data_IF_246607660728
#
_entry.id   IF_246607660728
#
_cell.length_a   1.000
_cell.length_b   1.000
_cell.length_c   1.000
_cell.angle_alpha   90.00
_cell.angle_beta   90.00
_cell.angle_gamma   90.00
#
_symmetry.space_group_name_H-M   'P 1'
#
loop_
_entity.id
_entity.type
_entity.pdbx_description
1 polymer ?
#
# COMPACT_ATOMS: atom_id res chain seq x y z
N UNK A 1 19.05 -17.96 -18.69
CA UNK A 1 19.12 -16.17 -18.88
C UNK A 1 18.50 -15.77 -20.06
N UNK A 2 17.11 -15.81 -20.17
CA UNK A 2 15.97 -15.20 -20.96
C UNK A 2 15.88 -13.87 -20.67
N UNK A 3 16.47 -13.17 -21.89
CA UNK A 3 16.27 -11.59 -22.38
C UNK A 3 15.35 -11.08 -21.84
N UNK A 4 14.92 -10.45 -21.29
CA UNK A 4 13.77 -10.01 -20.95
C UNK A 4 13.56 -8.46 -22.38
N UNK A 5 12.71 -9.62 -23.77
CA UNK A 5 12.33 -8.48 -24.60
C UNK A 5 11.41 -7.07 -24.11
N UNK A 6 12.05 -6.50 -24.04
CA UNK A 6 11.43 -5.03 -24.02
C UNK A 6 10.69 -4.93 -25.30
N UNK A 7 9.01 -4.43 -25.39
CA UNK A 7 8.29 -5.02 -26.70
C UNK A 7 9.58 -3.21 -27.01
N UNK A 8 9.95 -3.53 -28.50
CA UNK A 8 10.37 -2.58 -29.19
C UNK A 8 9.36 -1.24 -29.58
N UNK A 9 9.68 -0.11 -29.64
CA UNK A 9 8.81 0.58 -30.63
C UNK A 9 8.52 -0.08 -31.99
N UNK A 10 7.31 -0.21 -32.34
CA UNK A 10 6.10 -0.63 -33.35
C UNK A 10 6.80 -0.49 -34.08
N UNK A 11 7.14 1.08 -34.31
CA UNK A 11 6.75 2.11 -35.47
C UNK A 11 5.94 2.52 -36.02
N UNK A 12 5.04 2.25 -35.04
CA UNK A 12 3.51 2.26 -35.66
C UNK A 12 3.42 3.63 -35.32
N UNK A 13 2.91 4.53 -36.05
CA UNK A 13 2.35 5.88 -35.85
C UNK A 13 1.43 6.16 -34.35
N UNK A 14 1.72 6.78 -33.74
CA UNK A 14 1.00 7.03 -32.50
C UNK A 14 -0.28 7.71 -33.07
N UNK A 15 -1.28 6.61 -31.93
CA UNK A 15 -2.99 7.16 -32.56
C UNK A 15 -3.69 7.79 -31.68
N UNK A 16 -2.09 8.67 -31.05
CA UNK A 16 -2.81 9.44 -29.72
C UNK A 16 -2.90 9.22 -28.26
N UNK A 17 -2.68 7.33 -28.39
CA UNK A 17 -3.07 6.92 -26.88
C UNK A 17 -1.87 7.17 -25.69
N UNK A 18 -2.21 7.56 -24.36
CA UNK A 18 -1.10 7.73 -23.95
C UNK A 18 -0.40 6.34 -23.23
N UNK A 19 0.75 6.44 -22.62
CA UNK A 19 1.65 5.42 -22.27
C UNK A 19 2.42 6.30 -20.67
N UNK A 20 1.80 5.09 -19.73
CA UNK A 20 2.05 5.47 -18.34
C UNK A 20 2.83 4.19 -18.22
N UNK A 21 3.99 4.55 -17.48
CA UNK A 21 5.33 3.76 -16.99
C UNK A 21 5.03 4.15 -15.42
N UNK A 22 4.76 2.80 -14.29
CA UNK A 22 4.78 2.72 -13.52
C UNK A 22 5.94 2.11 -12.75
N UNK A 23 6.58 2.80 -11.75
CA UNK A 23 7.70 2.75 -11.06
C UNK A 23 7.61 2.23 -9.70
N UNK A 24 7.53 1.19 -9.03
CA UNK A 24 6.91 0.79 -7.88
C UNK A 24 7.94 -0.41 -6.92
N UNK A 25 8.18 -0.74 -5.91
CA UNK A 25 8.60 -2.15 -5.55
C UNK A 25 9.37 -1.87 -4.09
N UNK A 26 9.09 -3.61 -4.26
CA UNK A 26 9.85 -3.69 -2.38
C UNK A 26 8.62 -4.26 -1.53
N UNK A 27 7.82 -3.76 -1.13
CA UNK A 27 6.63 -3.87 -0.28
C UNK A 27 4.90 -3.86 -0.89
N UNK A 28 4.29 -4.43 -0.59
CA UNK A 28 2.83 -3.98 -0.58
C UNK A 28 2.03 -2.26 -0.49
N UNK A 29 3.02 -1.47 0.19
CA UNK A 29 2.46 -0.22 0.55
C UNK A 29 2.83 0.45 -0.89
N UNK A 30 3.79 0.41 -1.54
CA UNK A 30 4.72 0.86 -2.72
C UNK A 30 3.47 -0.08 -4.08
N UNK A 31 3.43 -1.10 -3.97
CA UNK A 31 2.85 -1.70 -5.53
C UNK A 31 1.28 -1.71 -5.71
N UNK A 32 0.48 -2.18 -4.16
CA UNK A 32 -0.97 -1.89 -4.23
C UNK A 32 -1.41 -0.29 -4.89
N UNK A 33 -0.69 1.05 -4.33
CA UNK A 33 -1.53 2.08 -4.89
C UNK A 33 -0.59 1.98 -6.49
N UNK A 34 0.47 1.21 -6.59
CA UNK A 34 0.81 2.45 -7.83
C UNK A 34 -0.50 1.17 -9.01
N UNK A 35 -1.07 -0.18 -8.56
CA UNK A 35 -2.08 -0.78 -9.35
C UNK A 35 -3.31 -0.16 -9.48
N UNK A 36 -3.62 0.59 -8.08
CA UNK A 36 -5.06 1.32 -8.08
C UNK A 36 -5.08 2.65 -9.08
N UNK A 37 -3.67 3.18 -9.35
CA UNK A 37 -3.69 4.45 -9.92
C UNK A 37 -3.95 3.87 -11.73
N UNK A 38 -2.93 2.69 -12.05
CA UNK A 38 -3.03 1.85 -13.05
C UNK A 38 -4.71 1.96 -13.07
N UNK A 39 -5.33 1.41 -12.37
CA UNK A 39 -6.22 0.87 -12.49
C UNK A 39 -7.39 1.75 -12.72
N UNK A 40 -7.79 3.49 -11.86
CA UNK A 40 -7.82 5.01 -12.64
C UNK A 40 -8.10 4.94 -13.75
N UNK A 41 -6.13 5.47 -14.19
CA UNK A 41 -6.05 5.57 -15.48
C UNK A 41 -6.40 4.41 -16.87
N UNK A 42 -6.66 3.15 -16.60
CA UNK A 42 -7.41 2.18 -17.98
C UNK A 42 -8.94 2.85 -17.46
N UNK A 43 -9.78 3.53 -16.22
CA UNK A 43 -10.98 3.80 -16.30
C UNK A 43 -11.34 4.71 -17.05
N UNK A 44 -10.20 5.65 -16.77
CA UNK A 44 -10.44 7.49 -17.68
C UNK A 44 -9.99 6.83 -19.33
N UNK A 45 -9.09 6.39 -19.11
CA UNK A 45 -8.57 6.00 -20.90
C UNK A 45 -8.25 4.65 -20.87
N UNK A 46 -9.89 3.87 -21.60
CA UNK A 46 -9.50 2.45 -21.76
C UNK A 46 -8.55 1.61 -22.66
N UNK A 47 -8.03 2.43 -23.52
CA UNK A 47 -6.88 2.50 -24.46
C UNK A 47 -5.85 2.77 -24.34
N UNK A 48 -5.11 3.32 -22.75
CA UNK A 48 -3.63 3.76 -22.04
C UNK A 48 -2.93 2.17 -22.19
N UNK A 49 -1.77 2.41 -23.44
CA UNK A 49 -0.73 1.57 -22.64
C UNK A 49 0.01 2.20 -21.84
N UNK A 50 -0.18 0.45 -20.57
CA UNK A 50 0.20 0.56 -19.02
C UNK A 50 1.47 0.00 -19.12
N UNK A 51 2.51 0.04 -18.48
CA UNK A 51 3.35 -0.89 -17.97
C UNK A 51 4.23 -0.54 -17.01
N UNK A 52 4.48 -1.49 -16.12
CA UNK A 52 5.40 -1.64 -14.32
C UNK A 52 6.87 -1.50 -14.81
N UNK A 53 7.54 -1.11 -13.77
CA UNK A 53 8.86 -1.17 -13.55
C UNK A 53 9.28 -2.42 -12.12
N UNK A 54 9.98 -3.11 -11.97
CA UNK A 54 9.82 -3.90 -11.13
C UNK A 54 11.07 -4.45 -10.72
N UNK A 55 11.43 -5.56 -9.37
CA UNK A 55 12.72 -6.51 -9.28
C UNK A 55 12.31 -8.01 -9.56
N UNK A 56 12.30 -8.83 -10.07
CA UNK A 56 12.21 -10.51 -10.02
C UNK A 56 12.01 -10.98 -9.09
N UNK A 57 12.06 -10.70 -7.98
CA UNK A 57 12.77 -11.07 -6.47
C UNK A 57 11.71 -10.59 -5.68
N UNK A 58 10.67 -10.02 -6.00
CA UNK A 58 9.66 -9.19 -4.77
C UNK A 58 8.47 -9.34 -5.27
N UNK A 59 7.26 -8.53 -4.51
CA UNK A 59 6.09 -9.18 -4.73
C UNK A 59 5.41 -8.68 -5.95
N UNK A 60 5.78 -7.66 -5.97
CA UNK A 60 5.14 -6.78 -7.57
C UNK A 60 5.33 -7.50 -8.49
N UNK A 61 6.36 -8.34 -8.79
CA UNK A 61 6.69 -9.35 -9.57
C UNK A 61 5.04 -10.70 -10.23
N UNK A 62 4.82 -11.19 -8.94
CA UNK A 62 3.58 -11.68 -9.03
C UNK A 62 2.26 -10.57 -9.30
N UNK A 63 2.47 -9.58 -8.26
CA UNK A 63 1.23 -9.07 -7.61
C UNK A 63 0.72 -7.86 -9.00
N UNK A 64 1.82 -7.37 -9.90
CA UNK A 64 1.54 -6.60 -11.08
C UNK A 64 0.90 -7.54 -12.36
N UNK A 65 0.83 -8.44 -12.16
CA UNK A 65 0.82 -9.61 -13.70
C UNK A 65 -0.81 -9.82 -13.33
N UNK A 66 -1.30 -10.08 -11.77
CA UNK A 66 -2.09 -10.98 -11.39
C UNK A 66 -3.15 -9.57 -11.63
N UNK A 67 -2.64 -8.43 -11.72
CA UNK A 67 -3.90 -7.12 -11.57
C UNK A 67 -3.96 -6.71 -13.17
N UNK A 68 -3.18 -7.57 -14.19
CA UNK A 68 -3.61 -7.90 -15.67
C UNK A 68 -2.83 -7.04 -16.24
N UNK A 69 -1.56 -6.49 -15.62
CA UNK A 69 -0.83 -5.31 -16.19
C UNK A 69 1.01 -6.00 -16.68
N UNK A 70 1.00 -5.74 -17.36
CA UNK A 70 2.59 -5.98 -18.16
C UNK A 70 3.84 -5.38 -16.97
N UNK A 71 4.92 -5.92 -16.92
CA UNK A 71 5.83 -5.51 -16.13
C UNK A 71 7.33 -6.23 -16.01
N UNK A 72 8.17 -5.39 -16.29
CA UNK A 72 9.89 -5.18 -16.83
C UNK A 72 10.65 -5.15 -15.30
N UNK A 73 11.17 -6.06 -15.87
CA UNK A 73 12.56 -6.13 -14.67
C UNK A 73 13.83 -4.70 -15.09
N UNK A 74 14.01 -4.02 -13.69
CA UNK A 74 15.09 -2.88 -13.61
C UNK A 74 15.96 -3.30 -12.43
N UNK A 75 17.30 -3.43 -12.97
CA UNK A 75 18.37 -4.06 -11.50
C UNK A 75 18.28 -3.15 -10.65
N UNK A 76 17.90 -3.09 -9.64
CA UNK A 76 18.01 -2.28 -8.16
C UNK A 76 18.14 -2.98 -7.21
N UNK A 77 19.29 -2.63 -6.15
CA UNK A 77 19.73 -2.99 -4.57
C UNK A 77 19.42 -1.67 -3.95
N UNK A 78 18.90 -1.92 -2.88
CA UNK A 78 19.11 -1.83 -1.56
C UNK A 78 20.52 -1.33 -0.98
N UNK A 79 20.86 -0.34 -0.18
CA UNK A 79 21.89 -0.08 0.64
C UNK A 79 21.53 -0.59 1.74
N UNK A 80 22.31 -1.73 2.20
CA UNK A 80 22.28 -2.69 3.21
C UNK A 80 22.93 -1.55 4.93
N UNK A 81 22.16 -1.54 5.46
CA UNK A 81 22.41 -0.75 6.55
C UNK A 81 22.77 -1.68 7.87
N UNK A 82 24.31 -2.24 7.67
CA UNK A 82 24.81 -3.41 8.57
C UNK A 82 26.07 -3.06 8.46
N UNK A 83 27.34 -2.85 9.35
CA UNK A 83 28.31 -3.09 9.41
C UNK A 83 29.28 -4.85 9.42
N UNK A 84 27.99 -5.92 8.89
CA UNK A 84 28.41 -6.97 8.16
C UNK A 84 29.40 -7.31 7.51
N UNK A 85 30.69 -8.29 7.28
CA UNK A 85 31.00 -8.15 5.84
C UNK A 85 30.41 -8.73 4.62
N UNK A 86 29.11 -9.04 4.93
CA UNK A 86 28.48 -9.11 3.47
C UNK A 86 27.51 -8.05 2.96
N UNK A 87 27.42 -7.24 4.33
CA UNK A 87 26.51 -5.51 4.09
C UNK A 87 27.69 -4.81 3.10
N UNK A 88 29.20 -4.61 3.51
CA UNK A 88 30.18 -4.17 3.22
C UNK A 88 30.27 -4.30 1.66
N UNK A 89 30.73 -5.79 1.34
CA UNK A 89 30.50 -6.34 0.32
C UNK A 89 29.70 -5.69 -0.88
N UNK A 90 28.12 -6.29 -0.05
CA UNK A 90 26.79 -5.81 -1.35
C UNK A 90 27.03 -3.88 -1.42
N UNK A 91 27.59 -3.43 -0.26
CA UNK A 91 27.64 -1.61 -0.57
C UNK A 91 28.50 -1.39 -1.19
N UNK A 92 29.76 -2.09 -1.45
CA UNK A 92 30.95 -1.80 -2.45
C UNK A 92 30.25 -2.02 -3.69
N UNK A 93 29.51 -2.85 -4.29
CA UNK A 93 29.03 -3.37 -5.58
C UNK A 93 28.00 -2.02 -6.11
N UNK A 94 27.47 -1.48 -4.98
CA UNK A 94 26.07 -0.44 -5.08
C UNK A 94 26.24 0.35 -6.16
N UNK A 95 27.13 1.26 -6.35
CA UNK A 95 27.63 2.73 -7.29
C UNK A 95 27.01 1.52 -9.01
N UNK A 96 27.66 0.38 -8.70
CA UNK A 96 28.14 -0.58 -10.07
C UNK A 96 26.29 -1.05 -10.23
N UNK A 97 25.77 -1.38 -9.25
CA UNK A 97 24.24 -1.78 -9.87
C UNK A 97 23.08 -0.48 -9.60
N UNK A 98 23.76 0.51 -9.06
CA UNK A 98 22.97 1.80 -9.32
C UNK A 98 22.94 2.27 -11.03
N UNK A 99 24.54 2.07 -11.47
CA UNK A 99 24.70 2.25 -13.07
C UNK A 99 23.84 1.61 -13.93
N UNK A 100 23.91 0.07 -13.56
CA UNK A 100 23.29 -0.67 -14.22
C UNK A 100 21.74 -0.49 -14.30
N UNK A 101 20.83 -0.48 -12.78
CA UNK A 101 19.85 0.17 -12.83
C UNK A 101 19.68 1.52 -13.52
N UNK A 102 19.99 2.55 -13.35
CA UNK A 102 19.46 3.84 -14.15
C UNK A 102 19.72 2.88 -16.18
N UNK A 103 20.58 1.87 -16.22
CA UNK A 103 21.04 1.93 -17.63
C UNK A 103 19.87 1.43 -17.81
N UNK A 104 19.39 0.33 -17.33
CA UNK A 104 18.39 -0.60 -17.59
C UNK A 104 16.89 0.30 -17.27
N UNK A 105 16.52 1.30 -16.56
CA UNK A 105 15.40 2.22 -17.01
C UNK A 105 15.42 3.58 -18.00
N UNK A 106 16.76 3.54 -18.39
CA UNK A 106 17.01 4.72 -19.47
C UNK A 106 16.62 3.65 -20.71
N UNK A 107 16.87 2.21 -20.86
CA UNK A 107 16.73 2.10 -21.89
C UNK A 107 14.55 0.71 -21.94
N UNK A 108 14.32 0.90 -20.49
CA UNK A 108 12.66 1.13 -20.44
C UNK A 108 12.01 2.17 -20.99
N UNK A 109 12.27 3.34 -20.15
CA UNK A 109 11.51 4.44 -20.50
C UNK A 109 11.30 4.75 -22.20
N UNK A 110 12.77 4.51 -22.19
CA UNK A 110 12.65 4.97 -24.41
C UNK A 110 11.78 3.98 -25.10
N UNK A 111 12.52 2.67 -24.75
CA UNK A 111 11.55 1.46 -25.62
C UNK A 111 10.19 1.38 -25.30
N UNK A 112 9.80 1.58 -24.14
CA UNK A 112 7.91 1.49 -23.63
C UNK A 112 7.71 3.01 -24.55
N UNK A 113 8.47 3.82 -25.06
CA UNK A 113 8.23 5.54 -25.15
C UNK A 113 7.59 5.87 -24.10
N UNK A 114 7.49 6.15 -22.52
CA UNK A 114 6.59 6.67 -21.95
C UNK A 114 6.11 8.51 -22.38
N UNK A 115 5.05 8.59 -22.37
CA UNK A 115 4.71 10.25 -22.43
C UNK A 115 4.75 10.23 -20.38
N UNK A 116 4.71 9.52 -19.91
CA UNK A 116 4.46 9.87 -18.17
C UNK A 116 5.03 8.98 -17.75
N UNK A 117 5.81 9.14 -16.42
CA UNK A 117 6.08 8.21 -15.33
C UNK A 117 5.71 8.20 -14.08
N UNK A 118 5.29 7.60 -13.58
CA UNK A 118 4.59 7.34 -11.91
C UNK A 118 5.10 6.95 -11.14
N UNK A 119 6.14 7.08 -10.21
CA UNK A 119 6.72 6.67 -9.00
C UNK A 119 6.02 6.67 -7.86
N UNK A 120 5.94 5.03 -7.12
CA UNK A 120 5.42 5.19 -5.98
C UNK A 120 5.80 4.89 -4.84
N UNK A 121 6.94 5.30 -5.25
CA UNK A 121 7.97 4.53 -4.24
C UNK A 121 9.13 3.01 -4.37
N UNK A 122 9.42 3.08 -3.26
CA UNK A 122 10.55 1.53 -3.42
C UNK A 122 11.84 2.16 -3.49
N UNK A 123 12.61 1.09 -4.07
CA UNK A 123 13.73 1.32 -4.47
C UNK A 123 14.27 1.25 -6.01
N UNK A 124 12.92 1.06 -6.48
CA UNK A 124 12.68 1.26 -8.18
C UNK A 124 12.69 2.55 -8.49
N UNK A 125 11.43 3.09 -7.58
CA UNK A 125 11.85 4.81 -8.48
C UNK A 125 12.47 5.45 -8.51
N UNK A 126 13.22 5.02 -7.30
CA UNK A 126 15.07 6.37 -7.53
C UNK A 126 15.33 6.02 -9.13
N UNK A 127 15.96 5.12 -10.03
CA UNK A 127 16.67 5.11 -10.72
C UNK A 127 15.94 5.26 -12.38
N UNK A 128 14.49 4.71 -12.29
CA UNK A 128 13.35 5.48 -13.24
C UNK A 128 12.56 6.25 -13.02
N UNK A 129 12.51 7.15 -12.32
CA UNK A 129 12.33 8.61 -11.75
C UNK A 129 13.10 9.56 -12.74
N UNK A 130 15.01 9.07 -12.14
CA UNK A 130 15.80 9.78 -12.52
C UNK A 130 16.06 9.71 -14.28
N UNK A 131 15.55 8.44 -14.87
CA UNK A 131 15.73 8.22 -16.36
C UNK A 131 14.56 8.81 -16.93
N UNK A 132 13.08 9.52 -16.40
CA UNK A 132 12.80 9.87 -16.59
C UNK A 132 12.69 11.27 -16.93
N UNK A 133 13.27 11.86 -15.65
CA UNK A 133 13.93 13.42 -15.82
C UNK A 133 15.04 13.68 -16.71
N UNK A 134 16.09 12.61 -17.02
CA UNK A 134 17.06 12.64 -17.76
C UNK A 134 16.50 12.20 -19.74
N UNK A 135 15.58 11.79 -19.63
CA UNK A 135 14.49 12.03 -20.82
C UNK A 135 13.87 13.08 -21.11
N UNK A 136 13.63 13.52 -20.25
CA UNK A 136 12.83 14.88 -20.22
C UNK A 136 10.94 14.00 -20.20
N UNK A 137 10.75 13.13 -19.69
CA UNK A 137 9.61 12.94 -19.64
C UNK A 137 9.20 13.45 -18.04
N UNK A 138 7.87 13.75 -18.04
CA UNK A 138 6.99 13.97 -16.73
C UNK A 138 7.58 12.74 -15.95
N UNK A 139 7.77 13.54 -14.63
CA UNK A 139 7.50 12.73 -13.72
C UNK A 139 6.63 13.25 -12.63
N UNK A 140 5.47 12.11 -11.90
CA UNK A 140 4.43 12.41 -11.03
C UNK A 140 5.07 11.22 -10.08
N UNK A 141 5.10 11.92 -8.41
CA UNK A 141 5.48 11.29 -7.09
C UNK A 141 4.13 11.09 -6.66
N UNK A 142 3.85 9.90 -6.07
CA UNK A 142 3.04 9.39 -5.24
C UNK A 142 3.69 9.06 -3.83
N UNK A 143 3.82 9.67 -2.36
CA UNK A 143 4.69 9.35 -1.52
C UNK A 143 3.33 9.08 -0.44
N UNK A 144 3.65 7.67 0.31
CA UNK A 144 2.23 7.06 1.10
C UNK A 144 2.29 7.65 2.48
N UNK A 145 3.61 7.70 2.66
CA UNK A 145 3.55 8.16 4.60
C UNK A 145 3.50 9.43 4.74
N UNK A 146 3.66 9.49 6.01
CA UNK A 146 3.14 10.76 6.70
C UNK A 146 4.86 11.24 7.10
N UNK A 147 5.51 10.83 6.04
CA UNK A 147 6.95 11.19 6.45
C UNK A 147 7.59 10.58 5.08
N UNK A 148 7.96 11.39 4.36
CA UNK A 148 8.87 11.18 3.01
C UNK A 148 10.10 10.69 2.65
N UNK A 149 10.17 9.63 2.01
CA UNK A 149 11.36 8.42 1.91
C UNK A 149 12.45 9.69 1.30
N UNK A 150 13.60 9.28 1.20
CA UNK A 150 15.02 10.08 1.03
C UNK A 150 14.62 10.41 -0.81
N UNK A 151 14.11 9.18 -1.29
CA UNK A 151 14.26 8.83 -3.06
C UNK A 151 13.13 9.66 -3.35
N UNK A 152 11.61 9.71 -2.75
CA UNK A 152 10.86 10.78 -3.01
C UNK A 152 11.15 12.66 -2.89
N UNK A 153 11.75 12.77 -1.45
CA UNK A 153 12.13 14.27 -1.61
C UNK A 153 13.29 14.17 -2.76
N UNK A 154 14.68 13.88 -2.77
CA UNK A 154 15.39 14.15 -3.94
C UNK A 154 14.82 14.16 -5.30
N UNK A 155 13.72 12.91 -6.02
CA UNK A 155 12.76 13.22 -7.17
C UNK A 155 12.17 13.97 -6.95
N UNK A 156 11.23 15.06 -5.92
CA UNK A 156 10.36 15.86 -5.91
C UNK A 156 10.82 17.08 -6.54
N UNK A 157 12.10 17.11 -6.30
CA UNK A 157 12.46 18.57 -6.97
C UNK A 157 12.80 18.82 -8.62
N UNK A 158 12.28 18.05 -9.20
CA UNK A 158 12.17 17.62 -10.72
C UNK A 158 11.05 16.88 -11.03
N UNK A 159 10.08 16.48 -10.16
CA UNK A 159 8.99 16.24 -10.47
C UNK A 159 7.57 17.05 -11.04
N UNK A 160 7.24 16.70 -12.04
CA UNK A 160 5.88 17.74 -12.45
C UNK A 160 4.61 17.99 -11.64
N UNK A 161 4.41 16.85 -10.85
CA UNK A 161 3.56 16.66 -9.50
C UNK A 161 4.09 16.00 -8.86
N UNK A 162 3.83 16.19 -7.30
CA UNK A 162 3.71 15.57 -6.70
C UNK A 162 2.70 15.20 -5.27
N UNK A 163 2.12 14.13 -5.22
CA UNK A 163 0.93 13.68 -4.30
C UNK A 163 1.30 13.52 -2.89
N UNK A 164 0.81 13.70 -1.61
CA UNK A 164 0.72 12.98 -0.70
C UNK A 164 -0.60 12.37 0.00
N UNK A 165 0.08 11.04 1.14
CA UNK A 165 -1.47 10.44 1.45
C UNK A 165 -1.17 11.48 2.56
N UNK A 166 -0.88 11.75 3.31
CA UNK A 166 -0.93 12.61 4.41
C UNK A 166 -0.27 13.82 4.68
N UNK A 167 -1.03 15.04 5.28
CA UNK A 167 -0.89 16.56 5.20
C UNK A 167 0.44 16.55 5.79
N UNK A 168 0.64 15.10 6.55
CA UNK A 168 1.99 15.66 7.57
C UNK A 168 3.22 15.65 6.56
N UNK A 169 2.85 15.18 5.55
CA UNK A 169 4.46 14.86 4.60
C UNK A 169 4.50 16.16 3.63
N UNK A 170 3.88 17.55 3.95
CA UNK A 170 3.81 18.60 3.38
C UNK A 170 5.44 19.77 3.80
N UNK A 171 5.80 18.77 5.24
CA UNK A 171 6.69 19.35 5.90
C UNK A 171 7.98 18.72 5.36
N UNK A 172 7.93 17.64 4.59
CA UNK A 172 9.19 17.13 4.14
C UNK A 172 8.74 17.38 2.45
N UNK A 173 7.82 18.01 1.92
CA UNK A 173 7.30 17.89 0.45
C UNK A 173 6.99 19.06 -0.05
N UNK A 174 7.28 20.20 0.40
CA UNK A 174 6.34 21.28 0.22
C UNK A 174 5.77 21.70 -0.97
N UNK A 175 4.61 22.26 -1.14
CA UNK A 175 4.26 22.19 -2.41
C UNK A 175 3.21 21.14 -3.29
N UNK A 176 3.73 20.01 -2.50
CA UNK A 176 2.99 18.63 -2.89
C UNK A 176 1.48 19.05 -2.71
N UNK A 177 0.46 18.26 -3.41
CA UNK A 177 -0.46 18.05 -3.33
C UNK A 177 -1.34 16.90 -2.60
N UNK A 178 -2.34 17.50 -1.39
CA UNK A 178 -2.49 16.20 -0.36
C UNK A 178 -3.95 15.44 -1.45
N UNK A 179 -3.41 14.40 -1.70
CA UNK A 179 -4.58 13.75 -2.65
C UNK A 179 -4.99 12.75 -1.96
N UNK A 180 -4.10 12.19 -0.67
CA UNK A 180 -4.49 10.78 -0.09
C UNK A 180 -3.91 9.91 -0.78
N UNK A 181 -4.37 8.52 -0.21
CA UNK A 181 -3.39 7.34 -0.53
C UNK A 181 -4.05 6.65 -1.65
N UNK A 182 -3.54 5.98 -2.74
CA UNK A 182 -4.44 5.16 -3.48
C UNK A 182 -5.00 4.45 -2.88
N UNK A 183 -6.61 3.93 -2.64
CA UNK A 183 -7.20 2.69 -2.27
C UNK A 183 -7.51 2.39 -3.70
N UNK A 184 -8.15 0.61 -3.51
CA UNK A 184 -9.00 -0.06 -4.02
C UNK A 184 -10.29 0.12 -4.49
N UNK A 185 -10.49 0.11 -5.49
CA UNK A 185 -12.07 0.97 -5.68
C UNK A 185 -12.94 -0.65 -4.94
N UNK A 186 -12.51 -1.73 -5.39
CA UNK A 186 -13.45 -2.67 -4.70
C UNK A 186 -13.59 -2.70 -3.36
N UNK A 187 -12.18 -2.54 -2.25
CA UNK A 187 -12.38 -2.38 -1.00
C UNK A 187 -13.52 -1.41 -0.33
N UNK A 188 -13.34 -0.38 -0.76
CA UNK A 188 -14.81 0.86 -0.99
C UNK A 188 -15.95 0.74 -1.10
N UNK A 189 -15.79 -0.49 -1.75
CA UNK A 189 -17.79 -0.42 -2.63
C UNK A 189 -18.21 -1.89 -1.78
N UNK A 190 -17.13 -2.52 -1.33
CA UNK A 190 -17.87 -3.78 -0.54
C UNK A 190 -17.84 -3.38 1.58
N UNK A 191 -17.15 -1.83 1.86
CA UNK A 191 -17.73 -1.20 3.15
C UNK A 191 -18.68 -0.38 2.74
N UNK A 192 -19.31 -0.17 1.53
CA UNK A 192 -20.32 1.10 1.06
C UNK A 192 -21.68 1.13 2.18
N UNK A 193 -22.33 0.15 2.06
CA UNK A 193 -23.51 -0.17 2.76
C UNK A 193 -23.51 -1.16 3.52
N UNK A 194 -25.25 -0.88 4.35
CA UNK A 194 -25.34 -2.29 5.40
C UNK A 194 -25.35 -3.67 4.51
N UNK A 195 -25.86 -3.51 3.38
CA UNK A 195 -26.34 -5.37 2.84
C UNK A 195 -24.85 -5.29 1.89
N UNK A 196 -24.07 -4.71 1.66
CA UNK A 196 -22.68 -5.47 1.65
C UNK A 196 -22.20 -5.76 2.40
N UNK A 197 -21.72 -5.44 3.46
CA UNK A 197 -21.35 -5.55 5.01
C UNK A 197 -22.13 -7.13 5.31
N UNK A 198 -23.19 -6.88 5.27
CA UNK A 198 -23.96 -8.62 5.93
C UNK A 198 -23.41 -9.60 4.66
N UNK A 199 -23.54 -9.07 3.41
CA UNK A 199 -22.49 -9.87 2.10
C UNK A 199 -21.41 -10.61 2.62
N UNK A 200 -20.86 -9.65 3.06
CA UNK A 200 -19.48 -10.08 3.22
C UNK A 200 -19.24 -10.81 4.49
N UNK A 201 -19.90 -10.80 5.71
CA UNK A 201 -20.21 -11.63 6.77
C UNK A 201 -20.75 -13.06 6.30
N UNK A 202 -21.65 -12.72 5.61
CA UNK A 202 -22.02 -14.41 5.18
C UNK A 202 -20.80 -15.19 4.42
N UNK A 203 -20.27 -14.49 3.31
CA UNK A 203 -19.49 -15.04 2.64
C UNK A 203 -18.20 -15.41 3.34
N UNK A 204 -17.72 -14.85 4.53
CA UNK A 204 -16.60 -15.37 5.69
C UNK A 204 -17.51 -16.22 6.73
N UNK A 205 -18.50 -16.76 6.44
CA UNK A 205 -18.92 -17.54 7.30
C UNK A 205 -19.39 -17.18 8.82
N UNK A 206 -19.43 -15.88 8.53
CA UNK A 206 -19.77 -14.91 10.10
C UNK A 206 -21.44 -15.32 10.31
N UNK A 207 -21.65 -15.27 11.99
CA UNK A 207 -22.94 -14.93 12.01
C UNK A 207 -23.45 -13.06 11.71
N UNK A 208 -24.35 -13.24 11.20
CA UNK A 208 -25.20 -11.70 10.87
C UNK A 208 -24.88 -10.67 12.40
N UNK A 209 -25.25 -10.94 13.41
CA UNK A 209 -24.87 -10.13 14.36
C UNK A 209 -23.59 -10.03 15.40
N UNK A 210 -22.78 -10.46 14.55
CA UNK A 210 -21.54 -11.05 15.67
C UNK A 210 -20.75 -9.59 15.45
N UNK A 211 -19.85 -9.39 16.95
CA UNK A 211 -19.04 -8.27 16.91
C UNK A 211 -17.86 -8.87 16.37
N UNK A 212 -17.28 -8.30 14.79
CA UNK A 212 -16.53 -9.10 14.34
C UNK A 212 -14.92 -7.92 14.32
N UNK A 213 -14.23 -8.64 15.09
CA UNK A 213 -12.67 -8.20 14.91
C UNK A 213 -11.64 -9.03 14.28
N UNK A 214 -11.40 -8.13 13.23
CA UNK A 214 -10.20 -8.42 11.96
C UNK A 214 -8.90 -8.20 13.04
N UNK A 215 -7.96 -9.15 13.01
CA UNK A 215 -6.77 -8.62 12.96
C UNK A 215 -5.34 -9.02 12.40
N UNK A 216 -4.70 -7.84 11.58
CA UNK A 216 -4.03 -8.23 10.69
C UNK A 216 -2.00 -7.61 10.98
N UNK A 217 -1.26 -7.87 10.98
CA UNK A 217 -0.10 -7.92 11.11
C UNK A 217 0.73 -7.46 9.37
N UNK A 218 -0.14 -7.46 8.54
CA UNK A 218 0.65 -7.10 7.11
C UNK A 218 0.81 -8.60 6.57
N UNK A 219 1.10 -8.41 5.52
CA UNK A 219 1.24 -10.01 4.54
C UNK A 219 2.69 -11.06 5.38
N UNK A 220 3.19 -10.37 5.72
CA UNK A 220 4.23 -11.32 6.57
C UNK A 220 3.61 -11.67 8.53
N UNK A 221 2.89 -10.50 8.61
CA UNK A 221 2.52 -10.75 10.35
C UNK A 221 3.21 -10.05 11.36
N UNK A 222 3.27 -10.00 11.95
CA UNK A 222 3.70 -9.53 13.73
C UNK A 222 3.69 -10.12 14.69
N UNK A 223 5.02 -10.64 14.86
CA UNK A 223 5.04 -11.23 15.97
C UNK A 223 4.69 -11.08 17.40
N UNK A 224 4.90 -9.62 17.58
CA UNK A 224 4.36 -9.38 18.98
C UNK A 224 2.72 -8.73 19.43
N UNK A 225 2.05 -8.57 17.80
CA UNK A 225 0.61 -8.38 17.73
C UNK A 225 0.16 -10.11 17.76
N UNK A 226 0.76 -11.06 17.38
CA UNK A 226 0.16 -12.34 17.36
C UNK A 226 0.05 -12.85 18.71
N UNK A 227 1.16 -12.47 19.30
CA UNK A 227 1.63 -12.95 20.92
C UNK A 227 0.40 -12.20 21.86
N UNK A 228 0.31 -10.82 21.45
CA UNK A 228 -1.24 -9.97 22.45
C UNK A 228 -2.38 -10.72 22.01
N UNK A 229 -2.16 -11.05 20.77
CA UNK A 229 -3.97 -11.86 20.18
C UNK A 229 -4.47 -13.49 20.78
N UNK A 230 -2.69 -14.09 20.76
CA UNK A 230 -3.12 -14.96 21.39
C UNK A 230 -3.25 -15.39 23.27
N UNK A 231 -3.01 -14.36 23.60
CA UNK A 231 -3.06 -14.28 25.03
C UNK A 231 -4.40 -13.61 25.55
N UNK A 232 -5.09 -12.98 24.44
CA UNK A 232 -6.52 -12.00 24.70
C UNK A 232 -7.77 -13.10 23.87
N UNK A 233 -6.88 -14.41 23.47
CA UNK A 233 -8.01 -15.14 22.84
C UNK A 233 -9.16 -15.60 23.23
N UNK A 234 -8.96 -16.01 24.79
CA UNK A 234 -9.64 -17.05 25.42
C UNK A 234 -10.54 -15.94 26.17
N UNK A 235 -10.37 -14.67 26.20
CA UNK A 235 -11.54 -13.63 27.12
C UNK A 235 -12.46 -13.10 25.98
N UNK A 236 -11.45 -13.06 24.69
CA UNK A 236 -12.56 -12.61 23.37
C UNK A 236 -13.28 -13.23 22.77
N UNK A 237 -13.44 -15.05 23.30
CA UNK A 237 -14.10 -15.47 22.65
C UNK A 237 -14.95 -16.58 23.74
N UNK A 238 -14.60 -16.35 25.00
CA UNK A 238 -15.90 -16.13 25.76
C UNK A 238 -16.91 -15.29 25.67
N UNK A 239 -16.71 -13.98 25.33
CA UNK A 239 -18.16 -13.87 24.69
C UNK A 239 -18.80 -14.34 23.46
N UNK A 240 -20.35 -14.47 23.24
CA UNK A 240 -20.75 -15.04 22.42
C UNK A 240 -20.86 -14.66 21.48
N UNK A 241 -20.46 -13.23 21.31
CA UNK A 241 -20.99 -12.86 20.38
C UNK A 241 -20.29 -11.69 19.24
N UNK A 242 -18.84 -12.16 20.30
CA UNK A 242 -17.43 -11.68 19.23
C UNK A 242 -17.05 -13.13 18.72
N UNK A 243 -16.75 -12.44 17.16
CA UNK A 243 -15.63 -13.29 15.90
C UNK A 243 -14.83 -12.82 15.60
N UNK A 244 -13.74 -13.49 15.58
CA UNK A 244 -12.20 -13.17 15.18
C UNK A 244 -11.87 -13.58 14.14
N UNK A 245 -11.40 -12.67 13.41
CA UNK A 245 -10.91 -12.83 11.78
C UNK A 245 -9.61 -12.87 12.03
N UNK A 246 -8.58 -13.47 11.98
CA UNK A 246 -7.54 -13.30 11.78
C UNK A 246 -6.32 -13.67 11.19
N UNK A 247 -5.60 -12.61 10.22
CA UNK A 247 -4.50 -13.59 9.19
C UNK A 247 -3.50 -13.02 10.18
N UNK A 248 -2.68 -14.20 10.71
CA UNK A 248 -1.13 -14.10 11.72
C UNK A 248 -0.41 -13.86 11.01
N UNK A 249 -0.13 -13.55 9.46
CA UNK A 249 1.01 -13.67 8.82
C UNK A 249 1.52 -15.00 8.04
N UNK A 250 2.01 -14.68 6.82
CA UNK A 250 2.49 -16.66 5.82
C UNK A 250 4.02 -16.67 7.11
N UNK A 251 4.29 -16.35 7.59
CA UNK A 251 5.21 -16.56 8.55
C UNK A 251 5.32 -17.25 9.81
N UNK A 252 4.32 -16.32 9.99
CA UNK A 252 3.83 -17.16 11.71
C UNK A 252 2.59 -18.03 12.01
N UNK A 253 1.90 -18.39 10.39
CA UNK A 253 0.82 -18.80 11.05
C UNK A 253 1.28 -20.47 11.35
N UNK A 254 2.05 -21.03 10.90
CA UNK A 254 1.91 -22.15 11.21
C UNK A 254 2.22 -22.46 12.67
N UNK A 255 3.05 -21.91 13.57
CA UNK A 255 3.19 -21.89 14.55
C UNK A 255 1.96 -21.20 16.00
N UNK A 256 1.19 -20.10 15.09
CA UNK A 256 0.21 -19.74 15.82
C UNK A 256 -1.01 -20.78 15.82
N UNK A 257 -1.03 -21.57 14.60
CA UNK A 257 -2.17 -22.43 14.49
C UNK A 257 -2.06 -23.52 15.71
N UNK A 258 -0.49 -23.65 15.17
CA UNK A 258 -0.37 -25.18 16.84
C UNK A 258 -0.66 -24.75 18.42
N UNK A 259 -0.58 -23.24 18.37
CA UNK A 259 -1.19 -23.12 19.62
C UNK A 259 -2.77 -22.85 19.95
N UNK A 260 -3.17 -22.07 18.91
CA UNK A 260 -4.61 -21.59 18.85
C UNK A 260 -5.67 -22.45 18.92
N UNK A 261 -6.84 -22.36 19.98
CA UNK A 261 -7.69 -23.28 19.84
C UNK A 261 -8.62 -23.28 18.66
N UNK A 262 -9.05 -24.65 18.40
CA UNK A 262 -10.23 -24.69 17.43
C UNK A 262 -11.83 -24.31 17.84
N UNK A 263 -12.08 -23.32 17.24
CA UNK A 263 -13.36 -22.51 17.81
C UNK A 263 -14.42 -22.20 16.42
N UNK A 264 -15.16 -22.05 16.29
CA UNK A 264 -16.35 -22.19 15.37
C UNK A 264 -16.35 -20.35 14.98
N UNK A 265 -16.07 -19.69 16.12
CA UNK A 265 -15.90 -17.97 15.75
C UNK A 265 -13.95 -17.72 15.94
N UNK A 266 -13.62 -18.54 15.63
CA UNK A 266 -12.11 -18.00 15.15
C UNK A 266 -11.58 -18.30 13.43
N UNK A 267 -11.42 -17.27 12.33
CA UNK A 267 -11.26 -17.48 11.54
C UNK A 267 -9.51 -17.46 11.56
N UNK A 268 -8.73 -18.29 11.85
CA UNK A 268 -6.98 -18.09 11.65
C UNK A 268 -6.61 -18.66 10.19
N UNK A 269 -6.13 -17.33 9.48
CA UNK A 269 -5.35 -17.49 8.13
C UNK A 269 -3.89 -16.97 8.32
N UNK A 270 -3.37 -17.62 6.93
CA UNK A 270 -2.11 -17.24 6.93
C UNK A 270 -2.01 -15.96 6.18
N UNK A 271 -3.25 -15.44 5.14
CA UNK A 271 -2.85 -14.56 4.85
C UNK A 271 -4.59 -14.07 4.05
N UNK A 272 -5.15 -12.99 4.08
CA UNK A 272 -6.39 -12.93 3.55
C UNK A 272 -6.56 -12.18 2.16
N UNK A 273 -6.62 -12.81 1.53
CA UNK A 273 -6.94 -12.50 -0.18
C UNK A 273 -7.87 -11.29 -0.56
N UNK A 274 -9.05 -12.06 0.21
CA UNK A 274 -10.31 -10.95 0.27
C UNK A 274 -10.18 -9.97 1.11
N UNK A 275 -9.36 -9.38 0.87
CA UNK A 275 -9.41 -7.89 2.32
C UNK A 275 -10.53 -7.09 2.20
N UNK A 276 -11.26 -6.67 0.99
CA UNK A 276 -12.41 -6.13 0.85
C UNK A 276 -13.99 -6.94 1.53
N UNK A 277 -13.61 -8.15 1.68
CA UNK A 277 -14.87 -8.74 2.70
C UNK A 277 -14.47 -8.51 4.29
N UNK A 278 -12.52 -8.41 4.35
CA UNK A 278 -12.82 -8.52 5.52
C UNK A 278 -13.09 -7.34 6.58
N UNK A 279 -12.55 -6.10 5.30
CA UNK A 279 -13.10 -4.56 6.34
C UNK A 279 -14.13 -4.40 6.09
N UNK A 280 -15.07 -4.75 5.07
CA UNK A 280 -16.70 -4.67 5.26
C UNK A 280 -17.07 -5.76 6.15
N UNK A 281 -16.39 -6.49 6.96
CA UNK A 281 -17.19 -7.67 7.77
C UNK A 281 -17.22 -6.96 9.23
N UNK A 282 -15.56 -6.35 9.46
CA UNK A 282 -15.17 -6.01 10.53
C UNK A 282 -16.05 -4.36 11.48
N UNK A 283 -16.25 -5.06 12.49
CA UNK A 283 -16.64 -3.78 13.10
C UNK A 283 -15.40 -3.03 14.17
N UNK A 284 -14.15 -3.68 13.96
CA UNK A 284 -12.74 -3.17 14.96
C UNK A 284 -11.91 -3.95 14.13
N UNK A 285 -11.07 -3.06 13.80
CA UNK A 285 -9.85 -3.74 13.37
C UNK A 285 -8.44 -3.60 14.08
N UNK A 286 -7.53 -4.55 14.38
CA UNK A 286 -6.20 -4.32 15.00
C UNK A 286 -5.24 -4.56 13.90
N UNK A 287 -4.39 -3.86 13.90
CA UNK A 287 -3.31 -3.60 12.44
C UNK A 287 -2.17 -2.68 13.25
N UNK A 288 -1.10 -3.43 12.13
CA UNK A 288 0.10 -2.16 12.12
C UNK A 288 -0.50 -1.05 11.13
N UNK A 289 0.39 0.01 11.50
CA UNK A 289 0.10 1.51 11.10
C UNK A 289 0.71 1.79 9.70
N UNK A 290 0.73 0.54 8.60
CA UNK A 290 1.45 1.02 7.09
C UNK A 290 1.13 1.48 6.78
N UNK A 291 1.00 2.52 5.60
CA UNK A 291 0.29 4.06 5.27
C UNK A 291 -1.26 3.53 4.32
N UNK A 292 -0.99 2.24 3.75
CA UNK A 292 -1.67 1.79 2.77
C UNK A 292 -2.89 1.36 3.64
N UNK A 293 -2.56 0.42 5.08
CA UNK A 293 -3.72 -0.27 6.07
C UNK A 293 -4.43 1.17 6.33
N UNK A 294 -3.64 2.14 7.18
CA UNK A 294 -4.60 3.23 7.43
C UNK A 294 -4.94 3.96 6.60
N UNK A 295 -4.69 4.27 5.12
CA UNK A 295 -6.05 4.83 4.11
C UNK A 295 -7.06 3.65 3.54
N UNK A 296 -6.79 2.17 4.33
CA UNK A 296 -7.89 1.38 3.45
C UNK A 296 -8.99 1.22 5.07
N UNK A 297 -8.54 1.60 6.05
CA UNK A 297 -9.39 1.56 7.22
C UNK A 297 -10.01 2.83 7.32
N UNK A 298 -9.54 3.64 6.89
CA UNK A 298 -10.24 5.18 7.09
C UNK A 298 -11.32 5.25 5.67
N UNK A 299 -10.99 4.44 4.53
CA UNK A 299 -12.00 4.18 3.06
C UNK A 299 -12.58 3.53 3.56
N UNK A 300 -12.81 2.59 4.42
CA UNK A 300 -14.05 1.82 4.77
C UNK A 300 -14.48 2.07 5.39
N UNK A 301 -14.19 3.07 6.60
CA UNK A 301 -15.10 3.38 7.65
C UNK A 301 -14.73 2.46 8.93
N UNK A 302 -13.69 1.58 8.90
CA UNK A 302 -13.48 0.79 9.68
C UNK A 302 -12.88 1.06 11.25
N UNK A 303 -13.62 1.62 12.12
CA UNK A 303 -12.69 1.95 13.60
C UNK A 303 -11.80 1.25 13.95
N UNK A 304 -10.17 1.30 14.02
CA UNK A 304 -9.15 0.63 14.42
C UNK A 304 -8.57 0.96 16.00
N UNK A 305 -7.74 0.31 16.40
CA UNK A 305 -6.57 0.09 16.75
C UNK A 305 -5.30 0.03 16.32
N UNK A 306 -4.62 0.87 15.76
CA UNK A 306 -3.03 0.85 15.25
C UNK A 306 -2.31 0.84 16.40
N UNK A 307 -1.06 -0.47 15.91
CA UNK A 307 0.21 -0.53 16.47
C UNK A 307 1.50 -0.47 15.90
N UNK A 308 1.99 0.73 15.60
CA UNK A 308 3.12 0.73 15.24
C UNK A 308 3.97 0.25 15.39
N UNK A 309 4.56 -0.23 14.02
CA UNK A 309 6.39 -1.35 14.01
C UNK A 309 7.20 -0.56 14.66
N UNK A 310 8.56 -0.79 15.69
CA UNK A 310 8.80 0.01 16.02
C UNK A 310 10.28 0.16 15.07
N UNK A 311 10.24 -1.21 14.52
CA UNK A 311 11.24 -1.56 13.48
C UNK A 311 11.25 -1.05 11.94
N UNK A 312 10.78 0.29 11.61
CA UNK A 312 10.33 0.56 10.23
C UNK A 312 11.46 2.03 10.64
N UNK A 313 11.63 2.23 8.70
CA UNK A 313 12.52 3.62 8.71
C UNK A 313 11.82 5.05 9.07
N UNK A 314 12.75 5.80 10.10
CA UNK A 314 12.11 7.17 10.48
C UNK A 314 10.93 7.00 11.03
N UNK A 315 10.28 6.55 11.61
CA UNK A 315 9.08 6.22 12.84
C UNK A 315 7.96 6.34 11.94
N UNK A 316 7.75 6.10 10.65
CA UNK A 316 6.91 6.59 9.69
C UNK A 316 5.50 6.23 10.19
N UNK A 317 5.93 4.79 10.76
CA UNK A 317 4.50 3.85 11.16
C UNK A 317 3.38 4.80 12.35
N UNK A 318 4.65 5.16 13.61
CA UNK A 318 3.97 6.09 14.39
C UNK A 318 3.00 7.28 14.26
N UNK A 319 4.05 7.67 12.78
CA UNK A 319 3.07 9.43 12.40
C UNK A 319 1.99 9.04 11.75
N UNK A 320 1.38 7.90 10.82
CA UNK A 320 0.80 7.27 10.19
C UNK A 320 -0.28 6.89 10.93
N UNK A 321 -0.62 6.55 12.60
CA UNK A 321 -1.37 6.10 13.40
C UNK A 321 -1.84 7.19 14.29
N UNK A 322 -0.83 8.32 14.48
CA UNK A 322 -0.81 9.47 14.66
C UNK A 322 -1.89 10.56 13.79
N UNK A 323 -1.53 10.09 12.92
CA UNK A 323 -2.82 11.01 11.76
C UNK A 323 -4.07 10.49 12.11
N UNK A 324 -4.38 9.62 11.95
CA UNK A 324 -5.54 8.83 12.71
C UNK A 324 -6.37 8.99 13.61
N UNK A 325 -5.64 8.56 14.70
CA UNK A 325 -5.41 9.01 16.12
C UNK A 325 -6.00 10.33 16.50
N UNK A 326 -5.60 11.47 16.17
CA UNK A 326 -5.78 12.79 16.33
C UNK A 326 -7.15 13.38 15.63
N UNK A 327 -7.27 12.72 14.42
CA UNK A 327 -8.74 12.79 14.23
C UNK A 327 -9.66 11.99 14.61
N UNK A 328 -9.50 11.17 15.42
CA UNK A 328 -9.97 10.49 16.36
C UNK A 328 -10.62 9.00 15.55
N UNK A 329 -9.90 9.02 14.44
CA UNK A 329 -10.76 7.57 13.55
C UNK A 329 -10.02 6.53 13.88
N UNK A 330 -8.96 6.44 14.95
CA UNK A 330 -8.48 5.04 15.35
C UNK A 330 -7.66 5.67 16.89
N UNK A 331 -7.49 4.19 17.86
CA UNK A 331 -6.88 4.09 18.68
C UNK A 331 -5.02 4.33 18.37
N UNK A 332 -4.36 5.05 18.80
CA UNK A 332 -2.96 4.28 18.78
C UNK A 332 -2.45 3.51 20.11
N UNK A 333 -2.11 1.98 19.76
CA UNK A 333 -1.30 1.62 20.71
C UNK A 333 0.15 1.09 20.55
N UNK A 334 1.25 1.34 21.13
CA UNK A 334 2.31 1.68 21.15
C UNK A 334 2.91 0.19 21.24
N UNK A 335 3.42 -0.56 20.46
CA UNK A 335 3.95 -2.02 20.42
C UNK A 335 4.19 -1.95 21.80
N UNK A 336 5.13 -1.66 23.00
CA UNK A 336 5.63 -1.90 24.50
C UNK A 336 4.28 -1.77 25.15
N UNK A 337 3.32 -1.24 24.89
CA UNK A 337 1.91 -1.34 25.69
C UNK A 337 1.05 -2.57 25.15
N UNK A 338 1.41 -2.84 24.21
CA UNK A 338 0.44 -4.09 24.02
C UNK A 338 0.43 -5.49 24.48
N UNK A 339 0.93 -5.58 25.21
CA UNK A 339 0.69 -7.01 25.86
C UNK A 339 -0.12 -7.05 27.09
N UNK A 340 -0.09 -5.59 27.65
CA UNK A 340 -0.51 -4.64 29.16
C UNK A 340 -1.95 -4.29 28.66
N UNK A 341 -2.22 -3.89 27.52
CA UNK A 341 -3.46 -3.35 27.27
C UNK A 341 -4.25 -3.60 26.06
N UNK A 342 -3.55 -4.84 25.48
CA UNK A 342 -4.59 -5.40 23.94
C UNK A 342 -5.56 -5.61 24.76
N UNK A 343 -5.81 -6.42 25.55
CA UNK A 343 -7.50 -6.98 25.74
C UNK A 343 -8.15 -5.81 26.38
N UNK A 344 -7.96 -5.01 27.17
CA UNK A 344 -8.67 -3.93 27.42
C UNK A 344 -9.38 -3.16 26.69
N UNK A 345 -8.67 -2.59 25.79
CA UNK A 345 -8.63 -1.78 24.54
C UNK A 345 -9.85 -2.36 23.99
N UNK A 346 -9.62 -3.27 23.44
CA UNK A 346 -9.97 -3.99 22.35
C UNK A 346 -11.50 -4.85 23.25
N UNK A 347 -11.77 -5.22 24.30
CA UNK A 347 -13.06 -5.16 24.86
C UNK A 347 -13.71 -3.69 24.63
N UNK A 348 -13.10 -2.97 25.24
CA UNK A 348 -13.63 -1.39 26.15
C UNK A 348 -14.68 -0.79 24.46
N UNK A 349 -13.79 -0.69 23.52
CA UNK A 349 -14.30 -0.54 21.87
C UNK A 349 -14.82 -1.81 21.64
N UNK A 350 -15.38 -3.15 21.68
CA UNK A 350 -16.19 -3.62 20.96
C UNK A 350 -17.70 -3.90 22.19
N UNK A 351 -17.40 -3.32 23.15
CA UNK A 351 -18.46 -2.42 24.51
C UNK A 351 -19.11 -1.65 24.04
N UNK A 352 -18.63 -0.78 23.17
CA UNK A 352 -18.87 0.66 23.12
C UNK A 352 -19.16 1.21 21.56
N UNK A 353 -20.33 0.58 21.04
CA UNK A 353 -20.90 1.29 19.82
C UNK A 353 -20.84 2.35 19.58
N UNK A 354 -21.24 3.63 20.43
CA UNK A 354 -21.54 4.72 20.11
C UNK A 354 -20.11 5.06 19.72
N UNK A 355 -19.41 5.03 20.40
CA UNK A 355 -17.65 5.06 20.18
C UNK A 355 -17.08 4.85 18.85
N UNK A 356 -17.47 3.24 18.58
CA UNK A 356 -17.00 3.08 17.25
C UNK A 356 -17.62 3.79 15.82
N UNK A 357 -19.07 4.44 16.23
CA UNK A 357 -20.59 4.81 15.32
C UNK A 357 -18.93 6.74 15.17
N UNK A 358 -18.47 7.11 16.07
CA UNK A 358 -18.08 7.96 16.17
C UNK A 358 -16.53 8.22 15.69
N UNK A 359 -16.05 6.92 15.26
CA UNK A 359 -14.57 6.78 14.88
C UNK A 359 -15.25 6.14 13.80
N UNK A 360 -16.19 5.93 12.88
CA UNK A 360 -16.72 5.63 11.74
C UNK A 360 -16.73 7.46 11.30
N UNK A 361 -17.31 8.06 11.74
CA UNK A 361 -17.37 9.50 11.20
C UNK A 361 -15.83 9.95 11.21
N UNK A 362 -15.33 9.64 12.31
CA UNK A 362 -13.88 10.05 11.66
C UNK A 362 -13.09 9.94 10.42
N UNK A 363 -13.49 8.33 10.23
CA UNK A 363 -12.27 7.89 9.10
C UNK A 363 -13.31 8.21 7.69
N UNK A 364 -14.24 8.87 7.65
CA UNK A 364 -15.17 9.34 6.68
C UNK A 364 -14.47 11.03 6.21
N UNK A 365 -14.30 11.40 7.56
CA UNK A 365 -13.84 12.76 7.09
C UNK A 365 -12.28 12.78 6.56
N UNK A 366 -11.50 11.82 7.03
CA UNK A 366 -9.94 11.64 6.97
C UNK A 366 -9.75 10.89 5.62
N UNK A 367 -10.91 10.46 5.13
CA UNK A 367 -10.69 9.62 3.77
C UNK A 367 -10.57 10.37 2.84
N UNK A 368 -9.85 9.71 1.69
CA UNK A 368 -9.51 10.57 0.36
C UNK A 368 -10.14 8.81 -0.23
N UNK A 369 -11.16 8.94 -0.99
CA UNK A 369 -11.17 7.46 -1.97
C UNK A 369 -11.04 8.39 -3.27
N UNK A 370 -11.00 8.77 -3.94
CA UNK A 370 -10.73 9.30 -5.13
C UNK A 370 -9.01 9.86 -5.41
N UNK A 371 -8.23 9.50 -4.82
CA UNK A 371 -6.69 9.39 -4.36
C UNK A 371 -6.53 9.07 -5.43
N UNK A 372 -7.03 7.78 -6.03
CA UNK A 372 -6.77 7.08 -7.20
C UNK A 372 -6.68 7.90 -8.37
N UNK A 373 -8.12 8.77 -8.76
CA UNK A 373 -8.41 9.11 -9.89
C UNK A 373 -7.90 10.23 -10.20
N UNK A 374 -7.46 11.16 -9.04
CA UNK A 374 -7.36 12.59 -9.21
C UNK A 374 -5.89 12.32 -9.32
N UNK A 375 -4.69 11.37 -9.11
CA UNK A 375 -3.16 11.21 -9.69
C UNK A 375 -3.48 10.64 -10.71
N UNK A 376 -4.48 9.54 -11.15
CA UNK A 376 -4.48 9.61 -12.83
C UNK A 376 -5.17 10.44 -14.15
N UNK A 377 -5.58 11.51 -13.98
CA UNK A 377 -6.37 12.49 -14.01
C UNK A 377 -4.72 13.42 -13.94
N UNK A 378 -4.05 14.02 -13.61
CA UNK A 378 -2.90 14.46 -13.46
C UNK A 378 -1.69 13.82 -14.24
N UNK A 379 -1.64 12.88 -14.21
CA UNK A 379 -0.66 11.69 -14.74
C UNK A 379 -1.11 11.79 -16.09
N UNK A 380 -2.54 11.71 -16.82
CA UNK A 380 -3.00 11.76 -18.57
C UNK A 380 -3.04 13.24 -19.08
N UNK A 381 -3.27 14.13 -18.12
CA UNK A 381 -3.24 15.85 -18.46
C UNK A 381 -1.58 15.79 -18.84
N UNK A 382 -0.19 15.52 -17.98
CA UNK A 382 0.76 15.62 -18.47
C UNK A 382 1.28 15.14 -19.43
N UNK A 383 0.59 13.11 -19.82
CA UNK A 383 0.86 12.76 -21.26
C UNK A 383 0.10 13.14 -22.45
N UNK A 384 -1.01 13.89 -22.20
CA UNK A 384 -1.33 14.89 -23.54
C UNK A 384 -0.72 16.05 -23.92
N UNK A 385 0.20 16.67 -22.74
CA UNK A 385 1.08 17.99 -23.06
C UNK A 385 2.27 17.40 -24.06
N UNK A 386 2.58 16.31 -24.35
CA UNK A 386 3.83 16.04 -25.39
C UNK A 386 3.49 16.47 -26.79
N UNK A 387 4.12 17.29 -27.41
CA UNK A 387 4.50 17.89 -28.91
C UNK A 387 4.11 16.27 -29.89
N UNK A 388 3.22 16.16 -30.53
CA UNK A 388 3.96 15.15 -31.74
C UNK A 388 4.58 15.41 -32.37
N UNK A 389 5.75 14.93 -32.44
CA UNK A 389 6.62 14.45 -33.49
C UNK A 389 6.17 14.64 -34.69
N UNK A 390 5.59 15.43 -35.54
CA UNK A 390 6.09 15.44 -36.98
C UNK A 390 7.30 14.95 -37.11
N UNK A 391 7.04 13.61 -38.08
CA UNK A 391 7.83 12.92 -38.88
C UNK A 391 8.37 13.89 -40.00
N UNK A 392 9.80 14.56 -39.05
CA UNK A 392 11.09 14.79 -40.25
C UNK A 392 11.18 13.97 -41.45
#
# INVERSE_FOLDING_TARGET
MTTATYPAPDGTPRDGTPRVLFACGGTGGHVYPAIAIADAVRAERPRAAIAFAGTRDRMEWAAVPRAGYPIHAVTVSGFQRGLTAGALRRNAAFPFRLAAGLRDSLRLVGAFDADVVVGTGGYVSGPVGLAAVLRRRPLVIQEQNATAGVTNRLLARAASRVFVGFEAALADLPGATVAGNPVRADLVAASATPEARSAARAALGLAPDAHVLLVTGGSLGAAPLNRAVAAGLGTLLAQPDVAVVWAAGTRFYDAVRASAPVHERLHLVPYLDRMDLAYAAADLAVARSGATTCSELAATGTPSILVPSPNVTADHQTRNAAALADAGAAVLLPEPRLAAEFEATVAALLADPARRATMRTACAAVARPDAAREIARAALALAGTRPTTASR
#
